data_IF_497312000024
#
_entry.id   IF_497312000024
#
_cell.length_a   1.000
_cell.length_b   1.000
_cell.length_c   1.000
_cell.angle_alpha   90.00
_cell.angle_beta   90.00
_cell.angle_gamma   90.00
#
_symmetry.space_group_name_H-M   'P 1'
#
loop_
_entity.id
_entity.type
_entity.pdbx_description
1 polymer ?
#
# COMPACT_ATOMS: atom_id res chain seq x y z
N UNK A 1 -37.23 -45.81 -72.99
CA UNK A 1 -37.64 -46.81 -71.48
C UNK A 1 -37.36 -45.10 -70.56
N UNK A 2 -38.17 -44.94 -69.93
CA UNK A 2 -38.71 -43.61 -68.94
C UNK A 2 -38.07 -43.44 -67.96
N UNK A 3 -37.05 -43.15 -67.11
CA UNK A 3 -36.42 -43.24 -65.99
C UNK A 3 -37.24 -41.84 -64.98
N UNK A 4 -38.33 -41.57 -64.09
CA UNK A 4 -38.52 -40.85 -63.50
C UNK A 4 -37.62 -40.51 -62.01
N UNK A 5 -37.17 -39.14 -61.92
CA UNK A 5 -36.10 -38.95 -60.97
C UNK A 5 -36.94 -38.63 -59.93
N UNK A 6 -36.74 -39.04 -58.96
CA UNK A 6 -37.72 -38.90 -57.78
C UNK A 6 -36.92 -37.66 -57.22
N UNK A 7 -37.50 -36.28 -56.60
CA UNK A 7 -37.60 -35.26 -55.80
C UNK A 7 -37.94 -35.08 -54.66
N UNK A 8 -37.71 -36.02 -53.74
CA UNK A 8 -38.57 -36.07 -52.22
C UNK A 8 -37.28 -36.35 -51.13
N UNK A 9 -36.38 -36.13 -51.31
CA UNK A 9 -35.66 -36.62 -49.79
C UNK A 9 -34.21 -35.20 -49.65
N UNK A 10 -34.71 -34.10 -49.65
CA UNK A 10 -33.78 -33.37 -49.50
C UNK A 10 -34.30 -32.16 -48.46
N UNK A 11 -35.74 -32.50 -48.01
CA UNK A 11 -36.15 -31.51 -46.72
C UNK A 11 -36.38 -31.63 -45.27
N UNK A 12 -35.93 -32.45 -44.76
CA UNK A 12 -36.25 -33.26 -43.51
C UNK A 12 -34.88 -32.97 -42.75
N UNK A 13 -33.81 -32.62 -42.91
CA UNK A 13 -32.53 -32.77 -41.83
C UNK A 13 -32.03 -31.42 -41.32
N UNK A 14 -32.89 -29.69 -41.78
CA UNK A 14 -32.33 -28.91 -41.40
C UNK A 14 -33.02 -27.92 -39.96
N UNK A 15 -34.26 -28.30 -39.80
CA UNK A 15 -34.68 -27.95 -38.22
C UNK A 15 -33.90 -28.58 -36.57
N UNK A 16 -33.28 -29.77 -36.72
CA UNK A 16 -33.28 -30.22 -35.61
C UNK A 16 -31.72 -29.43 -35.31
N UNK A 17 -30.99 -28.41 -35.82
CA UNK A 17 -29.49 -27.78 -35.50
C UNK A 17 -29.84 -26.45 -35.01
N UNK A 18 -30.76 -25.95 -35.00
CA UNK A 18 -30.42 -24.63 -34.17
C UNK A 18 -30.59 -24.58 -32.58
N UNK A 19 -31.49 -25.47 -32.50
CA UNK A 19 -31.43 -25.55 -30.67
C UNK A 19 -30.55 -26.08 -29.83
N UNK A 20 -29.74 -26.57 -30.52
CA UNK A 20 -28.62 -26.81 -29.61
C UNK A 20 -27.37 -25.93 -29.49
N UNK A 21 -27.47 -24.93 -30.09
CA UNK A 21 -26.25 -24.07 -30.70
C UNK A 21 -26.99 -22.78 -29.66
N UNK A 22 -28.19 -22.41 -29.53
CA UNK A 22 -28.45 -22.10 -28.02
C UNK A 22 -28.03 -22.37 -26.88
N UNK A 23 -28.24 -23.59 -26.65
CA UNK A 23 -27.87 -23.32 -25.25
C UNK A 23 -26.64 -23.63 -25.11
N UNK A 24 -26.07 -24.32 -25.64
CA UNK A 24 -24.14 -24.14 -25.87
C UNK A 24 -23.35 -22.73 -25.50
N UNK A 25 -24.18 -21.68 -26.16
CA UNK A 25 -23.88 -20.49 -25.63
C UNK A 25 -24.32 -19.62 -24.65
N UNK A 26 -25.61 -19.97 -24.35
CA UNK A 26 -26.07 -19.65 -22.61
C UNK A 26 -25.05 -20.24 -21.56
N UNK A 27 -24.80 -21.59 -21.63
CA UNK A 27 -24.14 -21.92 -20.23
C UNK A 27 -22.13 -21.61 -20.62
N UNK A 28 -21.92 -21.22 -21.86
CA UNK A 28 -20.55 -20.41 -21.55
C UNK A 28 -20.67 -18.72 -21.42
N UNK A 29 -21.73 -18.25 -21.82
CA UNK A 29 -21.73 -17.16 -21.12
C UNK A 29 -22.07 -16.85 -19.73
N UNK A 30 -22.62 -18.14 -19.17
CA UNK A 30 -22.54 -18.18 -17.78
C UNK A 30 -21.65 -18.45 -16.95
N UNK A 31 -21.05 -19.58 -17.42
CA UNK A 31 -19.73 -19.89 -17.32
C UNK A 31 -18.29 -18.72 -17.33
N UNK A 32 -18.21 -18.28 -18.11
CA UNK A 32 -17.22 -16.56 -18.21
C UNK A 32 -17.76 -15.66 -17.41
N UNK A 33 -19.22 -15.38 -17.12
CA UNK A 33 -19.52 -14.55 -16.04
C UNK A 33 -19.11 -14.82 -14.51
N UNK A 34 -19.09 -16.03 -14.17
CA UNK A 34 -18.86 -16.59 -12.75
C UNK A 34 -17.50 -16.33 -12.73
N UNK A 35 -16.41 -16.61 -13.91
CA UNK A 35 -15.41 -16.43 -13.88
C UNK A 35 -14.55 -14.67 -13.30
N UNK A 36 -15.73 -13.89 -13.13
CA UNK A 36 -15.45 -12.07 -13.25
C UNK A 36 -15.41 -11.79 -12.13
N UNK A 37 -16.66 -12.88 -10.92
CA UNK A 37 -16.78 -12.12 -10.06
C UNK A 37 -15.68 -13.01 -9.06
N UNK A 38 -14.58 -12.87 -9.70
CA UNK A 38 -13.22 -13.29 -8.61
C UNK A 38 -13.08 -11.92 -7.79
N UNK A 39 -13.59 -12.20 -6.24
CA UNK A 39 -13.86 -11.32 -4.98
C UNK A 39 -12.46 -10.79 -5.51
N UNK A 40 -12.79 -9.64 -5.48
CA UNK A 40 -11.01 -9.03 -4.97
C UNK A 40 -11.00 -8.60 -3.93
N UNK A 41 -9.84 -10.20 -2.96
CA UNK A 41 -9.65 -10.39 -1.52
C UNK A 41 -8.65 -9.10 -1.52
N UNK A 42 -9.47 -8.49 -0.58
CA UNK A 42 -8.36 -7.03 -0.22
C UNK A 42 -6.78 -7.68 -0.01
N UNK A 43 -6.45 -7.31 -0.76
CA UNK A 43 -4.62 -7.74 -1.10
C UNK A 43 -3.85 -6.48 0.15
N UNK A 44 -3.35 -7.49 1.38
CA UNK A 44 -2.53 -6.90 1.78
C UNK A 44 -1.53 -7.47 1.14
N UNK A 45 -0.09 -6.95 1.25
CA UNK A 45 1.29 -8.03 1.40
C UNK A 45 2.24 -6.39 2.30
N UNK A 46 3.27 -6.92 2.95
CA UNK A 46 3.69 -6.54 3.83
C UNK A 46 2.88 -6.92 5.12
N UNK A 47 3.38 -7.11 5.84
CA UNK A 47 2.74 -6.87 7.45
C UNK A 47 2.31 -5.78 7.96
N UNK A 48 1.48 -5.02 8.58
CA UNK A 48 1.05 -4.23 9.24
C UNK A 48 1.56 -4.68 10.57
N UNK A 49 2.20 -3.20 10.97
CA UNK A 49 2.95 -2.64 12.30
C UNK A 49 2.21 -3.05 13.24
N UNK A 50 0.84 -2.99 13.39
CA UNK A 50 -0.33 -3.36 14.38
C UNK A 50 -1.84 -3.76 13.85
N UNK A 51 -2.06 -3.97 14.92
CA UNK A 51 -3.65 -4.73 14.87
C UNK A 51 -4.61 -3.70 15.88
N UNK A 52 -5.90 -3.62 14.92
CA UNK A 52 -6.76 -2.80 15.95
C UNK A 52 -7.80 -3.64 15.73
N UNK A 53 -8.83 -3.92 16.78
CA UNK A 53 -10.44 -4.19 16.47
C UNK A 53 -11.08 -2.97 16.72
N UNK A 54 -12.16 -3.49 16.63
CA UNK A 54 -13.16 -2.16 16.46
C UNK A 54 -15.08 -3.11 16.23
N UNK A 55 -15.81 -2.71 16.76
CA UNK A 55 -17.08 -2.88 16.52
C UNK A 55 -17.78 -1.97 15.75
N UNK A 56 -18.96 -1.93 14.69
CA UNK A 56 -19.32 -1.08 13.82
C UNK A 56 -20.31 -0.23 15.20
N UNK A 57 -20.01 0.97 14.36
CA UNK A 57 -20.56 2.13 15.14
C UNK A 57 -19.52 2.19 15.98
N UNK A 58 -18.80 1.64 16.89
CA UNK A 58 -17.63 1.96 17.92
C UNK A 58 -16.98 2.93 17.53
N UNK A 59 -16.41 4.42 18.33
CA UNK A 59 -15.09 5.24 18.30
C UNK A 59 -13.82 4.78 18.80
N UNK A 60 -12.94 4.79 18.49
CA UNK A 60 -11.69 4.27 19.44
C UNK A 60 -10.45 5.33 19.27
N UNK A 61 -9.17 5.76 20.18
CA UNK A 61 -8.62 7.39 20.23
C UNK A 61 -7.63 5.76 20.41
N UNK A 62 -6.66 6.32 19.55
CA UNK A 62 -5.69 5.61 19.73
C UNK A 62 -4.06 6.88 19.25
N UNK A 63 -3.36 6.49 20.48
CA UNK A 63 -1.96 7.29 20.89
C UNK A 63 -1.16 6.83 19.12
N UNK A 64 -0.83 7.93 18.32
CA UNK A 64 -0.06 7.65 17.78
C UNK A 64 1.59 8.61 17.64
N UNK A 65 2.07 8.55 17.61
CA UNK A 65 4.03 9.73 17.28
C UNK A 65 3.65 10.63 16.83
N UNK A 66 4.02 11.29 16.37
CA UNK A 66 4.34 13.06 15.40
C UNK A 66 4.12 12.44 13.53
N UNK A 67 3.15 12.20 13.38
CA UNK A 67 2.87 12.07 11.77
C UNK A 67 2.55 12.95 11.24
N UNK A 68 2.97 12.85 9.83
CA UNK A 68 2.54 14.16 8.78
C UNK A 68 0.93 14.05 8.35
N UNK A 69 0.67 12.89 8.16
CA UNK A 69 -0.12 12.43 7.11
C UNK A 69 -1.08 11.05 7.61
N UNK A 70 -2.41 10.40 7.26
CA UNK A 70 -3.13 9.39 7.32
C UNK A 70 -4.04 9.28 6.00
N UNK A 71 -3.87 8.26 5.67
CA UNK A 71 -5.06 7.70 4.89
C UNK A 71 -5.44 6.22 4.78
N UNK A 72 -6.93 6.36 5.20
CA UNK A 72 -7.24 4.89 5.04
C UNK A 72 -7.82 4.26 3.84
N UNK A 73 -7.39 3.28 3.81
CA UNK A 73 -7.63 2.21 2.19
C UNK A 73 -9.12 2.57 1.90
N UNK A 74 -9.88 1.58 2.65
CA UNK A 74 -11.57 1.55 2.68
C UNK A 74 -12.31 2.65 3.51
N UNK A 75 -12.62 4.03 3.13
CA UNK A 75 -13.39 4.76 3.81
C UNK A 75 -15.08 4.14 4.29
N UNK A 76 -15.07 3.22 3.54
CA UNK A 76 -16.54 2.93 3.99
C UNK A 76 -16.64 1.69 4.96
N UNK A 77 -15.18 0.98 5.37
CA UNK A 77 -15.07 0.29 6.42
C UNK A 77 -15.07 0.83 7.85
N UNK A 78 -14.28 2.18 7.42
CA UNK A 78 -13.29 2.62 8.78
C UNK A 78 -13.51 4.47 8.44
N UNK A 79 -13.77 4.85 9.20
CA UNK A 79 -13.24 6.26 9.24
C UNK A 79 -11.81 6.92 10.82
N UNK A 80 -10.77 7.47 9.46
CA UNK A 80 -10.16 7.75 10.58
C UNK A 80 -10.04 9.39 10.30
N UNK A 81 -9.26 9.72 11.56
CA UNK A 81 -9.14 11.59 11.84
C UNK A 81 -8.22 11.67 12.42
N UNK A 82 -7.28 12.40 12.24
CA UNK A 82 -6.03 13.18 12.97
C UNK A 82 -6.41 14.41 13.84
N UNK A 83 -6.30 13.88 15.44
CA UNK A 83 -6.54 14.84 16.05
C UNK A 83 -5.57 15.98 16.27
N UNK A 84 -5.80 17.27 16.94
CA UNK A 84 -4.78 18.10 17.47
C UNK A 84 -3.93 17.91 18.59
N UNK A 85 -4.67 16.54 19.47
CA UNK A 85 -3.27 16.17 20.27
C UNK A 85 -2.14 15.36 19.75
N UNK A 86 -2.02 15.13 18.75
CA UNK A 86 -1.92 13.64 17.90
C UNK A 86 -1.79 12.34 17.97
N UNK A 87 -3.60 12.34 18.24
CA UNK A 87 -4.01 10.88 18.50
C UNK A 87 -4.98 10.42 16.94
N UNK A 88 -5.25 8.97 17.17
CA UNK A 88 -6.16 8.78 15.64
C UNK A 88 -7.12 8.89 16.26
N UNK A 89 -8.35 9.56 16.13
CA UNK A 89 -9.51 9.02 16.06
C UNK A 89 -10.11 8.09 15.29
N UNK A 90 -10.58 6.91 15.17
CA UNK A 90 -11.16 5.39 14.66
C UNK A 90 -12.59 5.34 14.87
N UNK A 91 -13.49 5.68 13.64
CA UNK A 91 -14.45 4.95 13.67
C UNK A 91 -15.00 3.85 12.91
N UNK A 92 -15.61 2.73 13.36
CA UNK A 92 -15.71 1.82 12.63
C UNK A 92 -17.29 2.00 11.87
N UNK A 93 -16.96 1.26 10.69
CA UNK A 93 -18.29 2.16 10.16
C UNK A 93 -19.03 0.31 9.56
N UNK A 94 -18.58 -0.38 9.09
CA UNK A 94 -18.82 -1.71 8.28
C UNK A 94 -18.33 -2.76 8.25
N UNK A 95 -18.89 -3.77 8.30
CA UNK A 95 -18.43 -4.90 8.72
C UNK A 95 -16.91 -5.04 7.93
N UNK A 96 -15.68 -5.53 8.66
CA UNK A 96 -14.77 -5.50 7.54
C UNK A 96 -12.99 -5.47 7.79
N UNK A 97 -11.96 -5.94 6.89
CA UNK A 97 -10.78 -5.48 7.59
C UNK A 97 -10.23 -4.15 6.25
N UNK A 98 -9.55 -3.41 6.96
CA UNK A 98 -8.85 -2.42 6.50
C UNK A 98 -7.41 -1.88 6.88
N UNK A 99 -7.00 -1.06 6.30
CA UNK A 99 -5.90 -0.26 6.26
C UNK A 99 -5.50 1.20 6.49
N UNK A 100 -4.75 1.41 7.69
CA UNK A 100 -4.68 2.65 7.87
C UNK A 100 -3.38 3.03 7.61
N UNK A 101 -2.80 3.89 6.71
CA UNK A 101 -1.28 3.95 6.17
C UNK A 101 -0.84 5.63 6.86
N UNK A 102 -0.19 5.30 7.75
CA UNK A 102 0.73 6.84 8.25
C UNK A 102 1.57 7.19 7.40
N UNK A 103 1.64 8.32 6.89
CA UNK A 103 2.86 8.91 6.24
C UNK A 103 3.83 9.84 7.49
N UNK A 104 5.15 9.12 7.48
CA UNK A 104 5.76 10.40 8.26
C UNK A 104 7.01 10.74 7.09
N UNK A 105 7.82 11.40 7.67
CA UNK A 105 9.18 12.00 6.13
C UNK A 105 9.61 10.93 5.62
N UNK A 106 10.06 10.10 6.29
CA UNK A 106 10.86 8.92 5.79
C UNK A 106 10.65 7.66 6.30
N UNK A 107 9.56 7.21 6.53
CA UNK A 107 8.88 6.20 6.81
C UNK A 107 6.95 6.04 6.57
N UNK A 108 6.59 5.26 6.41
CA UNK A 108 5.13 4.48 6.41
C UNK A 108 4.74 3.36 7.69
N UNK A 109 4.00 3.73 8.23
CA UNK A 109 3.20 2.75 9.21
C UNK A 109 1.81 2.59 8.97
N UNK A 110 1.69 1.31 9.34
CA UNK A 110 0.08 0.85 8.66
C UNK A 110 -0.39 -0.36 9.57
N UNK A 111 -1.55 0.65 10.18
CA UNK A 111 -2.57 -0.20 10.86
C UNK A 111 -3.35 -1.03 10.28
N UNK A 112 -3.70 -2.64 10.48
CA UNK A 112 -4.71 -3.46 10.14
C UNK A 112 -5.68 -3.29 11.03
N UNK A 113 -6.76 -2.69 10.44
CA UNK A 113 -8.16 -2.69 11.41
C UNK A 113 -9.15 -3.78 11.20
N UNK A 114 -9.83 -4.34 11.74
CA UNK A 114 -10.37 -5.64 11.77
C UNK A 114 -12.13 -4.84 12.56
N UNK A 115 -12.88 -4.94 11.70
CA UNK A 115 -14.51 -3.78 11.66
C UNK A 115 -15.14 -4.53 12.10
N UNK A 116 -15.94 -5.47 13.27
CA UNK A 116 -16.79 -6.32 13.11
C UNK A 116 -16.51 -7.72 12.67
N UNK A 117 -15.01 -7.61 12.61
CA UNK A 117 -14.27 -8.84 12.13
C UNK A 117 -13.55 -9.58 13.10
N UNK A 118 -13.23 -10.80 12.59
CA UNK A 118 -11.84 -11.67 14.08
C UNK A 118 -10.66 -12.08 12.79
N UNK A 119 -9.39 -12.13 13.56
CA UNK A 119 -8.57 -12.75 12.41
C UNK A 119 -9.02 -14.54 12.75
N UNK A 120 -8.83 -15.11 11.53
CA UNK A 120 -8.95 -16.22 11.58
C UNK A 120 -7.81 -17.28 11.80
N UNK A 121 -7.84 -17.45 13.24
CA UNK A 121 -6.37 -18.29 13.26
C UNK A 121 -6.15 -19.79 12.70
N UNK A 122 -6.89 -20.06 12.02
CA UNK A 122 -6.79 -21.79 10.88
C UNK A 122 -5.87 -21.21 10.08
N UNK A 123 -6.75 -19.81 9.12
CA UNK A 123 -5.93 -19.27 8.36
C UNK A 123 -4.14 -18.79 8.58
N UNK A 124 -4.17 -18.35 9.72
CA UNK A 124 -2.77 -18.23 10.54
C UNK A 124 -1.90 -19.33 10.17
N UNK A 125 -2.34 -20.28 10.49
CA UNK A 125 -1.57 -21.66 10.51
C UNK A 125 -1.24 -22.25 9.19
N UNK A 126 -2.57 -22.18 8.22
CA UNK A 126 -2.28 -22.47 6.96
C UNK A 126 -0.95 -21.63 6.18
N UNK A 127 -1.23 -19.98 6.57
CA UNK A 127 -0.34 -19.46 5.35
C UNK A 127 0.79 -19.78 6.26
N UNK A 128 1.35 -20.16 7.33
CA UNK A 128 2.85 -20.36 8.51
C UNK A 128 3.21 -21.48 7.70
N UNK A 129 2.65 -23.05 7.39
CA UNK A 129 2.63 -23.84 6.87
C UNK A 129 2.88 -23.78 5.13
N UNK A 130 2.87 -22.53 4.64
CA UNK A 130 2.85 -22.63 3.47
C UNK A 130 4.41 -21.89 3.03
N UNK A 131 4.49 -20.88 3.71
CA UNK A 131 5.76 -20.13 4.00
C UNK A 131 6.67 -21.42 3.95
N UNK A 132 6.65 -22.28 5.62
CA UNK A 132 7.62 -23.20 5.55
C UNK A 132 7.92 -24.11 4.74
N UNK A 133 6.79 -24.46 3.51
CA UNK A 133 7.08 -25.20 2.55
C UNK A 133 7.73 -24.87 1.05
N UNK A 134 7.85 -23.44 0.95
CA UNK A 134 8.26 -22.39 -0.04
C UNK A 134 9.62 -21.98 0.51
N UNK A 135 10.04 -21.86 1.27
CA UNK A 135 10.95 -20.94 2.23
C UNK A 135 12.14 -21.62 2.98
N UNK A 136 12.75 -22.71 2.45
CA UNK A 136 13.67 -23.81 2.91
C UNK A 136 14.97 -22.99 3.97
N UNK A 137 15.14 -23.33 5.29
CA UNK A 137 14.98 -23.08 6.72
C UNK A 137 14.90 -22.20 7.46
N UNK A 138 13.69 -21.76 6.98
CA UNK A 138 12.43 -20.96 7.82
C UNK A 138 12.48 -21.73 9.54
N UNK A 139 12.55 -20.79 9.94
CA UNK A 139 12.62 -20.88 11.86
C UNK A 139 11.64 -20.29 12.44
N UNK A 140 10.55 -21.03 13.48
CA UNK A 140 9.65 -20.12 14.04
C UNK A 140 10.06 -20.43 15.59
N UNK A 141 10.34 -19.31 15.73
CA UNK A 141 10.53 -18.87 17.44
C UNK A 141 10.10 -18.19 18.31
N UNK A 142 9.27 -18.90 19.03
CA UNK A 142 8.58 -18.29 20.16
C UNK A 142 7.19 -17.84 18.61
N UNK A 143 6.98 -16.68 18.65
CA UNK A 143 6.11 -16.07 17.89
C UNK A 143 6.21 -15.17 16.79
N UNK A 144 7.61 -15.40 16.44
CA UNK A 144 8.39 -14.89 15.17
C UNK A 144 8.54 -16.14 13.87
N UNK A 145 8.33 -15.83 13.04
CA UNK A 145 8.37 -16.51 11.93
C UNK A 145 9.54 -15.55 11.43
N UNK A 146 11.13 -16.27 11.10
CA UNK A 146 12.31 -15.97 10.49
C UNK A 146 12.31 -16.86 9.18
N UNK A 147 12.38 -15.92 7.99
CA UNK A 147 12.21 -16.39 7.02
C UNK A 147 13.34 -15.88 6.17
N UNK A 148 14.63 -16.91 5.31
CA UNK A 148 15.28 -16.45 4.24
C UNK A 148 14.77 -16.61 3.31
N UNK A 149 14.34 -15.47 1.97
CA UNK A 149 13.59 -15.05 0.96
C UNK A 149 15.11 -15.54 -0.31
N UNK A 150 15.06 -16.49 -0.92
CA UNK A 150 16.19 -16.74 -1.93
C UNK A 150 15.46 -16.88 -3.21
N UNK A 151 14.33 -16.65 -3.37
CA UNK A 151 13.70 -16.81 -4.89
C UNK A 151 12.15 -16.05 -4.56
N UNK A 152 11.32 -16.28 -6.12
CA UNK A 152 10.12 -15.52 -5.90
C UNK A 152 9.20 -16.30 -5.66
N UNK A 153 8.91 -17.67 -5.56
CA UNK A 153 8.31 -18.15 -4.86
C UNK A 153 8.09 -18.59 -2.86
N UNK A 154 9.11 -17.89 -2.83
CA UNK A 154 9.47 -18.18 -1.51
C UNK A 154 8.52 -16.59 -1.49
N UNK A 155 9.03 -15.54 -2.03
CA UNK A 155 8.75 -14.28 -1.71
C UNK A 155 6.97 -13.97 -1.77
N UNK A 156 6.77 -15.08 -2.40
CA UNK A 156 5.45 -14.60 -2.66
C UNK A 156 4.68 -15.56 -1.83
N UNK A 157 4.98 -16.62 -1.26
CA UNK A 157 4.62 -17.33 -0.12
C UNK A 157 4.59 -16.26 1.23
N UNK A 158 5.77 -15.51 1.37
CA UNK A 158 6.08 -14.81 2.52
C UNK A 158 5.02 -13.18 2.73
N UNK A 159 4.65 -12.63 1.19
CA UNK A 159 3.78 -12.01 0.90
C UNK A 159 2.41 -12.47 1.17
N UNK A 160 1.50 -13.66 1.11
CA UNK A 160 0.69 -13.78 1.17
C UNK A 160 0.32 -14.40 2.91
N UNK A 161 0.69 -14.75 3.12
CA UNK A 161 1.12 -15.23 4.53
C UNK A 161 1.33 -13.77 5.93
N UNK A 162 1.69 -12.57 5.54
CA UNK A 162 2.07 -11.45 5.78
C UNK A 162 0.44 -10.34 6.20
N UNK A 163 -0.99 -11.21 5.05
CA UNK A 163 -1.95 -10.75 5.47
C UNK A 163 -2.39 -11.61 7.08
N UNK A 164 -1.72 -12.47 7.40
CA UNK A 164 -1.78 -12.74 8.94
C UNK A 164 -1.20 -12.63 10.36
N UNK A 165 -0.21 -12.07 9.70
CA UNK A 165 1.31 -11.90 10.24
C UNK A 165 1.33 -10.10 10.98
N UNK A 166 1.86 -9.79 11.59
CA UNK A 166 2.16 -8.06 12.26
C UNK A 166 3.74 -8.18 11.99
N UNK A 167 4.23 -7.21 11.68
CA UNK A 167 5.74 -6.76 11.06
C UNK A 167 6.72 -7.10 12.34
N UNK A 168 6.11 -7.06 14.03
CA UNK A 168 6.79 -7.98 14.94
C UNK A 168 6.78 -9.39 14.95
N UNK A 169 5.99 -9.91 14.09
CA UNK A 169 5.69 -11.48 13.64
C UNK A 169 6.97 -12.13 12.84
N UNK A 170 6.74 -11.12 11.86
CA UNK A 170 7.95 -11.61 10.72
C UNK A 170 9.07 -10.78 10.90
N UNK A 171 10.34 -11.79 10.63
CA UNK A 171 11.61 -11.25 10.48
C UNK A 171 12.58 -11.93 8.92
N UNK A 172 12.24 -11.22 7.96
CA UNK A 172 12.70 -11.75 6.79
C UNK A 172 14.31 -11.04 6.37
N UNK A 173 14.66 -12.13 5.92
CA UNK A 173 16.49 -12.03 5.22
C UNK A 173 16.30 -12.38 3.95
N UNK A 174 16.99 -11.40 3.00
CA UNK A 174 17.52 -11.73 1.45
C UNK A 174 18.32 -12.06 1.65
N UNK A 175 18.28 -12.78 0.14
CA UNK A 175 20.05 -13.10 -0.37
C UNK A 175 19.82 -12.07 -1.29
N UNK A 176 20.90 -12.11 -2.46
CA UNK A 176 20.93 -11.71 -3.70
C UNK A 176 19.38 -11.96 -4.54
N UNK A 177 19.17 -13.00 -5.14
CA UNK A 177 18.50 -13.50 -5.60
C UNK A 177 16.82 -13.30 -5.32
N UNK A 178 16.67 -13.39 -3.66
CA UNK A 178 15.45 -12.77 -3.11
C UNK A 178 15.35 -11.01 -3.17
N UNK A 179 16.72 -10.34 -2.85
CA UNK A 179 16.61 -9.28 -3.19
C UNK A 179 15.74 -8.65 -4.64
N UNK A 180 16.51 -9.46 -5.78
CA UNK A 180 15.75 -9.03 -7.43
C UNK A 180 14.63 -9.54 -7.56
N UNK A 181 14.38 -10.27 -6.77
CA UNK A 181 12.62 -10.95 -7.05
C UNK A 181 11.83 -9.96 -6.37
N UNK A 182 12.39 -9.10 -4.93
CA UNK A 182 11.49 -8.29 -4.37
C UNK A 182 10.97 -6.74 -4.89
N UNK A 183 12.22 -6.26 -5.77
CA UNK A 183 12.74 -5.50 -6.29
C UNK A 183 11.71 -5.24 -7.55
N UNK A 184 12.05 -6.41 -8.57
CA UNK A 184 11.43 -6.63 -10.01
C UNK A 184 9.64 -6.93 -9.67
N UNK A 185 9.24 -7.48 -8.32
CA UNK A 185 7.48 -7.84 -7.69
C UNK A 185 6.92 -6.12 -7.49
N UNK A 186 7.57 -5.39 -7.03
CA UNK A 186 7.42 -3.91 -6.87
C UNK A 186 7.54 -3.26 -7.75
N UNK A 187 8.58 -3.39 -8.54
CA UNK A 187 8.49 -2.29 -9.85
C UNK A 187 7.38 -3.03 -10.93
N UNK A 188 7.34 -3.81 -10.70
CA UNK A 188 5.79 -4.92 -11.63
C UNK A 188 4.88 -4.20 -10.98
N UNK A 189 4.37 -4.15 -10.06
CA UNK A 189 2.92 -4.10 -9.15
C UNK A 189 2.65 -2.23 -9.69
N UNK A 190 4.13 -1.53 -9.20
CA UNK A 190 4.10 0.04 -9.42
C UNK A 190 3.85 0.13 -11.23
N UNK A 191 4.22 -0.28 -12.19
CA UNK A 191 4.40 -0.23 -13.52
C UNK A 191 2.98 -0.14 -14.07
N UNK A 192 2.06 -1.47 -13.48
CA UNK A 192 1.09 -2.02 -13.43
C UNK A 192 -0.55 -0.56 -13.38
N UNK A 193 0.14 -0.63 -12.38
CA UNK A 193 -0.74 0.89 -11.85
C UNK A 193 -0.66 2.04 -12.54
N UNK A 194 0.59 2.02 -12.66
CA UNK A 194 1.15 3.41 -13.67
C UNK A 194 2.39 3.19 -14.84
N UNK A 195 1.87 2.77 -15.84
CA UNK A 195 2.42 2.68 -17.23
C UNK A 195 3.18 3.85 -17.59
N UNK A 196 2.90 5.01 -17.24
CA UNK A 196 2.96 6.13 -17.64
C UNK A 196 4.21 6.46 -16.95
N UNK A 197 4.27 6.39 -15.44
CA UNK A 197 5.53 6.74 -14.27
C UNK A 197 7.17 5.97 -15.04
N UNK A 198 7.77 6.76 -16.19
CA UNK A 198 9.29 5.39 -15.98
C UNK A 198 10.50 6.17 -15.31
N UNK A 199 10.24 6.85 -14.88
CA UNK A 199 11.30 7.89 -14.30
C UNK A 199 11.24 7.28 -12.40
N UNK A 200 10.37 6.56 -12.01
CA UNK A 200 9.87 5.84 -10.87
C UNK A 200 11.31 4.25 -10.51
N UNK A 201 12.25 4.73 -10.06
CA UNK A 201 13.23 3.26 -9.69
C UNK A 201 13.13 2.94 -7.82
N UNK A 202 13.09 1.59 -7.89
CA UNK A 202 12.95 1.19 -6.52
C UNK A 202 14.76 0.98 -6.30
N UNK A 203 15.12 1.49 -5.18
CA UNK A 203 16.77 1.18 -4.70
C UNK A 203 16.18 0.29 -3.55
N UNK A 204 17.01 -0.60 -3.34
CA UNK A 204 17.56 -1.50 -2.25
C UNK A 204 18.73 -0.62 -1.11
N UNK A 205 18.86 -0.40 0.13
CA UNK A 205 19.29 0.52 0.86
C UNK A 205 20.18 -0.45 1.88
N UNK A 206 19.94 -1.44 1.63
CA UNK A 206 20.70 -3.07 2.58
C UNK A 206 20.21 -3.35 3.94
N UNK A 207 19.05 -2.32 4.31
CA UNK A 207 17.78 -3.11 5.12
C UNK A 207 16.66 -2.45 5.10
N UNK A 208 16.11 -1.52 3.78
CA UNK A 208 14.72 -1.23 3.21
C UNK A 208 15.55 -0.82 2.03
N UNK A 209 13.93 -0.45 1.47
CA UNK A 209 13.56 -0.13 0.08
C UNK A 209 12.65 1.06 -0.38
N UNK A 210 14.16 1.89 -0.75
CA UNK A 210 13.55 3.54 -0.97
C UNK A 210 12.68 3.44 -2.67
N UNK A 211 12.26 4.38 -3.09
CA UNK A 211 11.59 4.57 -3.97
C UNK A 211 12.17 6.05 -4.58
N UNK A 212 12.39 6.21 -5.52
CA UNK A 212 13.77 7.46 -6.24
C UNK A 212 12.93 8.26 -7.75
N UNK A 213 12.04 9.36 -7.87
CA UNK A 213 11.37 9.51 -9.02
C UNK A 213 10.51 10.99 -8.51
N UNK A 214 10.23 11.29 -9.98
CA UNK A 214 9.11 12.15 -9.62
C UNK A 214 7.83 11.56 -9.68
N UNK A 215 6.50 12.66 -8.77
CA UNK A 215 4.86 12.47 -8.84
C UNK A 215 4.70 13.81 -8.71
N UNK A 216 3.81 13.76 -9.29
CA UNK A 216 2.67 15.10 -9.47
C UNK A 216 1.92 15.64 -8.29
N UNK A 217 1.26 14.53 -7.62
CA UNK A 217 1.09 14.97 -6.38
C UNK A 217 0.73 13.20 -5.36
N UNK A 218 0.56 13.62 -3.84
CA UNK A 218 0.71 13.30 -2.46
C UNK A 218 -0.63 11.92 -2.86
N UNK A 219 -1.52 11.73 -3.66
CA UNK A 219 -2.77 11.01 -3.83
C UNK A 219 -1.79 9.88 -4.47
N UNK A 220 -0.96 10.04 -5.55
CA UNK A 220 0.05 9.85 -6.36
C UNK A 220 1.04 8.57 -5.58
N UNK A 221 1.68 9.37 -4.51
CA UNK A 221 2.85 8.36 -3.73
C UNK A 221 2.03 7.81 -2.53
N UNK A 222 0.78 7.99 -2.16
CA UNK A 222 0.13 7.11 -1.32
C UNK A 222 -0.54 5.61 -2.54
N UNK A 223 -1.13 6.13 -3.02
CA UNK A 223 -1.12 4.72 -4.47
C UNK A 223 -0.32 4.18 -4.46
N UNK A 224 1.37 4.44 -4.97
CA UNK A 224 2.44 4.01 -4.87
C UNK A 224 3.14 3.32 -3.61
N UNK A 225 3.02 3.58 -2.74
CA UNK A 225 3.01 3.24 -1.57
C UNK A 225 2.17 2.47 -1.08
N UNK A 226 0.96 2.13 -1.21
CA UNK A 226 0.50 1.06 -0.52
C UNK A 226 0.73 -0.26 -1.68
N UNK A 227 0.46 -0.07 -2.94
CA UNK A 227 0.92 -0.82 -4.26
C UNK A 227 2.18 -1.10 -4.23
N UNK A 228 3.28 -0.66 -3.31
CA UNK A 228 4.79 -1.38 -3.27
C UNK A 228 4.86 -2.39 -1.89
N UNK A 229 3.56 -1.21 -0.64
CA UNK A 229 3.68 -2.36 0.36
C UNK A 229 2.93 -3.51 0.24
N UNK A 230 1.57 -3.65 -0.68
CA UNK A 230 1.16 -4.78 -1.23
C UNK A 230 1.99 -6.09 -2.09
N UNK A 231 2.97 -5.43 -2.61
CA UNK A 231 4.10 -6.34 -3.48
C UNK A 231 4.96 -6.77 -2.31
N UNK A 232 4.94 -6.25 -1.24
CA UNK A 232 6.57 -6.65 -0.55
C UNK A 232 6.01 -8.13 0.15
N UNK A 233 7.70 -8.60 0.86
CA UNK A 233 7.54 -9.53 1.75
C UNK A 233 8.47 -8.56 2.95
N UNK A 234 7.92 -8.83 3.87
CA UNK A 234 8.41 -8.26 5.26
C UNK A 234 8.18 -6.30 5.27
N UNK A 235 8.79 -5.87 6.50
CA UNK A 235 8.52 -4.62 6.94
C UNK A 235 8.89 -3.93 5.58
N UNK A 236 8.65 -2.74 5.34
CA UNK A 236 8.50 -2.12 4.04
C UNK A 236 9.55 -0.22 4.40
N UNK A 237 10.09 -0.16 4.49
CA UNK A 237 11.47 1.34 4.69
C UNK A 237 11.22 2.09 4.45
N UNK A 238 10.01 2.35 3.57
CA UNK A 238 9.70 3.51 2.40
C UNK A 238 10.89 4.67 2.77
N UNK A 239 11.94 4.81 2.15
CA UNK A 239 13.18 6.36 2.10
C UNK A 239 12.07 6.82 0.59
N UNK A 240 11.21 7.66 0.63
CA UNK A 240 10.63 8.60 0.27
C UNK A 240 11.86 10.10 -0.26
N UNK A 241 12.74 10.37 0.61
CA UNK A 241 12.84 11.92 0.55
C UNK A 241 13.95 11.76 -0.83
N UNK A 242 13.53 10.90 -1.79
CA UNK A 242 14.45 10.45 -3.08
C UNK A 242 13.07 11.05 -4.05
N UNK A 243 12.20 11.46 -3.11
CA UNK A 243 10.67 11.45 -4.47
C UNK A 243 10.72 13.10 -4.05
N UNK A 244 10.43 13.63 -5.74
CA UNK A 244 10.18 15.02 -5.38
C UNK A 244 8.91 15.35 -5.96
N UNK A 245 7.77 15.83 -5.10
CA UNK A 245 6.40 16.16 -5.39
C UNK A 245 6.73 17.25 -6.49
N UNK A 246 6.47 17.49 -7.43
CA UNK A 246 6.26 18.80 -7.92
C UNK A 246 4.93 19.51 -7.74
N UNK A 247 5.37 20.77 -6.90
CA UNK A 247 4.23 21.30 -6.45
C UNK A 247 3.04 21.77 -7.86
N UNK A 248 1.94 21.29 -7.26
CA UNK A 248 1.07 21.54 -9.12
C UNK A 248 1.08 22.79 -9.35
N UNK A 249 1.33 23.31 -10.54
CA UNK A 249 1.42 24.59 -11.18
C UNK A 249 0.53 25.26 -10.74
N UNK A 250 0.98 26.50 -10.21
CA UNK A 250 -0.10 27.30 -9.65
C UNK A 250 -0.38 27.94 -10.72
N UNK A 251 -1.99 27.71 -11.20
CA UNK A 251 -1.89 28.46 -12.29
C UNK A 251 -2.62 29.86 -11.77
N UNK A 252 -1.25 30.57 -12.77
CA UNK A 252 -1.28 31.70 -12.79
C UNK A 252 -2.37 32.38 -13.45
N UNK A 253 -3.39 32.81 -12.12
CA UNK A 253 -4.79 33.66 -12.62
C UNK A 253 -3.91 34.85 -13.36
N UNK A 254 -4.20 35.21 -14.46
CA UNK A 254 -3.90 36.23 -14.70
C UNK A 254 -4.40 37.13 -14.33
N UNK A 255 -3.54 38.36 -14.24
CA UNK A 255 -3.59 39.29 -13.66
C UNK A 255 -4.93 40.37 -14.62
N UNK A 256 -6.19 40.04 -14.08
CA UNK A 256 -6.67 41.13 -15.04
C UNK A 256 -7.33 42.44 -14.63
N UNK A 257 -6.62 43.25 -15.41
CA UNK A 257 -7.06 44.85 -15.08
C UNK A 257 -6.25 45.05 -13.99
N UNK A 258 -4.87 45.71 -14.50
CA UNK A 258 -4.67 47.05 -14.25
C UNK A 258 -4.36 48.14 -15.66
N UNK A 259 -5.87 48.33 -15.55
CA UNK A 259 -6.25 49.88 -16.53
C UNK A 259 -5.09 50.58 -16.00
N UNK A 260 -4.12 51.18 -16.94
CA UNK A 260 -3.37 52.82 -16.59
C UNK A 260 -4.59 53.98 -16.47
N UNK A 261 -4.11 54.52 -15.61
CA UNK A 261 -4.77 56.03 -15.35
C UNK A 261 -3.44 56.57 -15.36
N UNK A 262 -3.54 57.82 -16.08
CA UNK A 262 -1.99 58.51 -16.32
C UNK A 262 -1.73 59.14 -14.98
N UNK A 263 0.01 59.50 -14.99
CA UNK A 263 0.34 60.25 -14.17
C UNK A 263 1.70 60.44 -14.72
N UNK A 264 2.00 61.35 -15.25
CA UNK A 264 2.89 62.75 -15.67
C UNK A 264 3.80 63.00 -14.29
N UNK A 265 4.80 63.04 -14.47
CA UNK A 265 5.33 63.62 -13.14
C UNK A 265 7.16 63.12 -13.17
N UNK A 266 7.59 63.76 -14.20
CA UNK A 266 9.31 63.76 -14.54
C UNK A 266 9.98 64.52 -13.59
N UNK A 267 10.65 63.68 -12.66
CA UNK A 267 12.28 64.26 -12.20
C UNK A 267 13.26 63.00 -11.79
N UNK A 268 14.03 63.14 -12.48
CA UNK A 268 15.15 62.41 -12.34
C UNK A 268 16.22 62.70 -11.49
N UNK A 269 17.05 61.71 -10.95
CA UNK A 269 18.05 61.62 -10.22
C UNK A 269 18.87 60.00 -10.47
N UNK A 270 20.25 59.61 -10.24
CA UNK A 270 20.96 58.73 -10.95
C UNK A 270 21.07 57.86 -9.69
N UNK A 271 21.08 56.42 -9.93
CA UNK A 271 21.29 55.48 -9.21
C UNK A 271 22.16 55.29 -7.82
N UNK A 272 21.90 55.04 -6.74
CA UNK A 272 23.06 54.35 -5.55
C UNK A 272 22.86 53.04 -6.07
N UNK A 273 23.56 52.22 -6.14
CA UNK A 273 24.67 51.08 -6.05
C UNK A 273 23.74 50.65 -4.69
N UNK A 274 23.12 49.50 -4.73
CA UNK A 274 22.02 48.37 -3.73
C UNK A 274 22.95 47.15 -4.22
N UNK A 275 23.55 46.90 -3.42
CA UNK A 275 24.30 45.08 -3.17
C UNK A 275 23.00 44.22 -3.17
N UNK A 276 23.50 43.22 -4.20
CA UNK A 276 22.44 41.98 -4.49
C UNK A 276 22.68 41.14 -2.98
N UNK A 277 21.73 41.60 -2.02
CA UNK A 277 21.82 40.86 -0.90
C UNK A 277 21.08 39.68 -1.16
N UNK A 278 21.61 38.58 -1.62
CA UNK A 278 20.92 37.30 -2.00
C UNK A 278 20.03 36.60 -1.18
N UNK A 279 18.85 36.07 -1.24
CA UNK A 279 18.21 35.54 0.02
C UNK A 279 18.83 34.09 0.68
N UNK A 280 19.58 34.56 2.32
CA UNK A 280 19.86 33.66 3.04
C UNK A 280 19.39 32.72 3.25
N UNK A 281 19.45 31.29 2.48
CA UNK A 281 18.24 29.97 2.61
C UNK A 281 19.07 29.84 4.13
N UNK A 282 18.39 30.11 5.31
CA UNK A 282 18.45 29.48 6.32
C UNK A 282 18.71 27.71 6.69
N UNK A 283 19.48 27.15 6.08
CA UNK A 283 19.44 25.34 6.62
C UNK A 283 19.65 25.48 8.00
N UNK A 284 18.04 25.50 8.52
CA UNK A 284 17.91 25.07 9.90
C UNK A 284 18.85 23.22 10.33
N UNK A 285 19.84 23.56 10.50
CA UNK A 285 20.56 22.18 10.99
C UNK A 285 20.05 22.54 12.57
N UNK A 286 19.74 21.79 13.11
CA UNK A 286 19.73 21.33 14.30
C UNK A 286 18.13 20.57 14.81
N UNK A 287 17.75 19.46 14.28
CA UNK A 287 17.79 18.42 15.66
C UNK A 287 18.62 17.72 15.65
N UNK A 288 19.04 16.98 17.14
CA UNK A 288 19.48 15.69 17.31
C UNK A 288 18.92 14.54 17.40
N UNK A 289 19.47 13.38 17.11
CA UNK A 289 18.96 12.18 17.01
C UNK A 289 17.79 11.63 17.95
N UNK A 290 16.48 11.82 17.93
CA UNK A 290 15.74 11.43 19.15
C UNK A 290 16.16 9.91 19.56
N UNK A 291 16.36 9.69 20.94
CA UNK A 291 16.39 8.41 21.42
C UNK A 291 14.68 7.96 21.32
N UNK A 292 14.31 6.98 20.57
CA UNK A 292 13.14 6.23 20.98
C UNK A 292 13.80 5.52 22.14
N UNK A 293 12.30 6.00 23.09
CA UNK A 293 12.61 5.63 24.44
C UNK A 293 11.96 3.81 24.55
N UNK A 294 13.03 2.87 24.24
CA UNK A 294 12.74 1.20 25.03
C UNK A 294 11.77 1.29 25.45
N UNK A 295 10.92 -0.14 25.49
CA UNK A 295 9.98 -0.36 26.48
C UNK A 295 10.87 -0.64 28.18
N UNK A 296 10.23 0.15 29.20
CA UNK A 296 10.51 0.08 30.75
C UNK A 296 10.68 -1.29 31.11
N UNK A 297 11.18 -1.97 31.36
CA UNK A 297 11.27 -3.48 32.06
C UNK A 297 10.74 -3.39 33.10
N UNK A 298 10.02 -4.46 33.21
CA UNK A 298 9.25 -4.26 35.03
C UNK A 298 10.44 -4.41 35.75
N UNK A 299 10.16 -3.40 36.83
CA UNK A 299 11.09 -3.83 38.00
C UNK A 299 10.04 -4.98 38.95
N UNK A 300 10.99 -5.83 39.29
CA UNK A 300 11.04 -6.80 40.57
C UNK A 300 10.18 -6.41 41.43
N UNK A 301 8.82 -7.61 41.40
CA UNK A 301 8.18 -8.61 42.57
C UNK A 301 9.18 -9.05 42.95
N UNK A 302 9.26 -8.97 44.59
CA UNK A 302 10.06 -9.46 45.66
C UNK A 302 9.90 -10.71 45.57
N UNK A 303 11.00 -11.46 46.24
CA UNK A 303 11.18 -12.99 46.79
C UNK A 303 10.53 -13.29 48.61
N UNK A 304 9.39 -13.82 48.67
CA UNK A 304 8.91 -14.03 50.33
C UNK A 304 10.33 -14.39 50.88
N UNK A 305 10.80 -14.35 52.15
CA UNK A 305 11.98 -15.21 52.90
C UNK A 305 11.06 -15.75 54.04
N UNK A 306 10.58 -17.03 53.66
CA UNK A 306 10.18 -17.45 55.14
C UNK A 306 11.30 -18.12 55.50
N UNK A 307 11.77 -17.46 57.18
CA UNK A 307 12.45 -18.40 57.80
C UNK A 307 11.72 -19.16 59.12
N UNK A 308 12.16 -19.75 59.66
CA UNK A 308 11.24 -20.68 60.86
C UNK A 308 10.31 -21.45 60.84
#
# INVERSE_FOLDING_TARGET
MRRRRCRTCLAMSRSRRSERFLFCRAVALALAAGLWLGAAAPASAAPADRRIEIEPGETRIERLGPVARLHVEDPERLHAEMLPSGEVLLEGRTVGVTHVFFHGQSWVYVWRVFVGAHPDPEAREAALRAVAAKCPGTRQDASVLRVRIGDAACQEAVVRASRHLLAKELEVTFDTDGIRAQLSAQEEAIRKMRPDLTDLRFVYLGGSFGIRGRVATWEEVDAMVRTAWRAAAGKLLLDVSGLTVEAPAEKSVPKAGETAAAQEGRTTSPPAREEEEAPSIEIIRGFPPGTVPGPKAPSGGGAPRGGS
#
